data_IF_443097443687
#
_entry.id   IF_443097443687
#
_cell.length_a   1.000
_cell.length_b   1.000
_cell.length_c   1.000
_cell.angle_alpha   90.00
_cell.angle_beta   90.00
_cell.angle_gamma   90.00
#
_symmetry.space_group_name_H-M   'P 1'
#
loop_
_entity.id
_entity.type
_entity.pdbx_description
1 polymer ?
#
# COMPACT_ATOMS: atom_id res chain seq x y z
N UNK A 1 -13.32 26.31 34.85
CA UNK A 1 -12.35 27.11 34.28
C UNK A 1 -11.76 26.94 32.82
N UNK A 2 -12.32 26.96 31.51
CA UNK A 2 -11.81 26.54 29.95
C UNK A 2 -10.74 27.77 29.70
N UNK A 3 -9.49 27.35 29.82
CA UNK A 3 -8.49 28.27 29.06
C UNK A 3 -8.66 28.29 27.23
N UNK A 4 -8.92 29.53 27.24
CA UNK A 4 -8.91 29.63 25.33
C UNK A 4 -7.79 29.68 24.73
N UNK A 5 -7.38 28.75 24.08
CA UNK A 5 -6.18 28.78 23.06
C UNK A 5 -5.78 29.96 23.02
N UNK A 6 -3.95 30.67 22.87
CA UNK A 6 -3.80 31.70 22.08
C UNK A 6 -3.90 30.88 20.05
N UNK A 7 -4.25 32.55 19.47
CA UNK A 7 -3.90 32.02 18.43
C UNK A 7 -2.67 31.17 17.92
N UNK A 8 -1.06 31.52 18.00
CA UNK A 8 -0.46 31.08 17.88
C UNK A 8 -0.18 29.79 18.15
N UNK A 9 -0.85 29.40 19.48
CA UNK A 9 -0.95 28.14 19.49
C UNK A 9 -2.00 27.23 18.95
N UNK A 10 -3.00 27.45 18.31
CA UNK A 10 -4.14 26.97 17.31
C UNK A 10 -3.85 26.59 15.87
N UNK A 11 -2.81 27.68 15.56
CA UNK A 11 -1.93 27.58 14.74
C UNK A 11 -1.05 26.19 14.59
N UNK A 12 -0.28 25.82 15.31
CA UNK A 12 0.72 25.32 16.10
C UNK A 12 0.17 24.24 15.97
N UNK A 13 -1.72 23.86 16.51
CA UNK A 13 -2.00 22.88 16.54
C UNK A 13 -2.30 22.28 15.43
N UNK A 14 -2.95 23.23 14.56
CA UNK A 14 -3.68 22.77 13.34
C UNK A 14 -2.39 22.15 12.62
N UNK A 15 -0.88 22.99 12.62
CA UNK A 15 0.46 21.68 11.55
C UNK A 15 0.02 20.79 12.43
N UNK A 16 0.33 20.26 13.41
CA UNK A 16 0.44 18.93 14.31
C UNK A 16 -0.67 18.18 13.77
N UNK A 17 -1.81 18.48 13.52
CA UNK A 17 -2.53 17.60 13.19
C UNK A 17 -2.52 17.49 11.68
N UNK A 18 -2.23 18.27 10.46
CA UNK A 18 -2.12 18.16 9.34
C UNK A 18 -0.75 17.21 8.98
N UNK A 19 0.48 17.37 9.54
CA UNK A 19 1.63 16.30 9.66
C UNK A 19 1.10 14.95 10.42
N UNK A 20 0.66 14.81 11.37
CA UNK A 20 -0.65 13.45 11.69
C UNK A 20 -1.17 12.87 10.54
N UNK A 21 -2.15 13.27 9.87
CA UNK A 21 -2.65 12.77 9.34
C UNK A 21 -2.09 12.35 7.60
N UNK A 22 -0.99 13.37 7.61
CA UNK A 22 -0.26 12.20 6.69
C UNK A 22 0.69 11.42 7.11
N UNK A 23 1.17 11.16 8.09
CA UNK A 23 1.52 9.68 8.56
C UNK A 23 0.63 8.42 8.40
N UNK A 24 -0.28 9.20 8.99
CA UNK A 24 -1.71 7.70 9.19
C UNK A 24 -1.71 7.43 7.71
N UNK A 25 -1.71 8.19 6.75
CA UNK A 25 -2.36 8.30 5.41
C UNK A 25 -1.30 6.90 4.42
N UNK A 26 -0.37 6.93 4.92
CA UNK A 26 0.53 6.15 4.29
C UNK A 26 0.18 4.24 3.97
N UNK A 27 -0.90 3.92 3.83
CA UNK A 27 -1.22 3.03 4.38
C UNK A 27 -0.89 1.73 2.79
N UNK A 28 0.50 0.89 3.10
CA UNK A 28 0.45 0.39 1.78
C UNK A 28 -0.34 -0.58 0.58
N UNK A 29 -0.86 0.02 -0.27
CA UNK A 29 -1.76 -1.05 -0.83
C UNK A 29 -1.17 -2.03 -1.55
N UNK A 30 -1.82 -3.36 -0.76
CA UNK A 30 -1.44 -4.67 -1.35
C UNK A 30 -2.10 -4.96 -2.52
N UNK A 31 -1.57 -5.52 -3.40
CA UNK A 31 -2.29 -6.49 -4.38
C UNK A 31 -2.04 -7.81 -3.99
N UNK A 32 -2.59 -9.24 -3.44
CA UNK A 32 -2.14 -10.25 -3.45
C UNK A 32 -3.11 -10.85 -4.09
N UNK A 33 -3.06 -11.78 -4.64
CA UNK A 33 -3.69 -13.30 -5.11
C UNK A 33 -2.50 -14.53 -5.33
N UNK A 34 -3.50 -15.22 -5.74
CA UNK A 34 -2.56 -16.30 -6.58
C UNK A 34 -3.76 -16.69 -8.18
N UNK A 35 -2.51 -17.71 -8.59
CA UNK A 35 -2.21 -17.97 -9.89
C UNK A 35 -3.01 -19.48 -10.18
N UNK A 36 -3.88 -19.70 -11.31
CA UNK A 36 -3.94 -21.48 -11.48
C UNK A 36 -4.23 -20.94 -13.18
N UNK A 37 -3.42 -22.29 -13.46
CA UNK A 37 -4.23 -23.27 -14.90
C UNK A 37 -5.92 -23.31 -14.76
N UNK A 38 -5.98 -22.24 -15.44
CA UNK A 38 -7.92 -22.82 -16.05
C UNK A 38 -8.28 -23.98 -16.63
N UNK A 39 -7.60 -24.79 -17.05
CA UNK A 39 -8.19 -26.32 -17.52
C UNK A 39 -7.75 -27.42 -16.23
N UNK A 40 -6.77 -27.17 -15.32
CA UNK A 40 -6.78 -28.19 -14.37
C UNK A 40 -6.64 -28.13 -13.01
N UNK A 41 -7.14 -26.49 -13.26
CA UNK A 41 -7.28 -25.57 -11.58
C UNK A 41 -6.24 -25.59 -10.91
N UNK A 42 -4.86 -25.73 -11.25
CA UNK A 42 -3.80 -26.71 -10.50
C UNK A 42 -2.88 -25.11 -10.19
N UNK A 43 -2.26 -25.07 -9.01
CA UNK A 43 -1.36 -23.39 -8.99
C UNK A 43 -0.27 -23.61 -10.06
N UNK A 44 -0.25 -22.17 -10.60
CA UNK A 44 1.18 -21.82 -11.47
C UNK A 44 2.74 -21.06 -10.90
N UNK A 45 3.29 -21.60 -10.52
CA UNK A 45 4.51 -21.63 -9.46
C UNK A 45 5.22 -20.31 -10.65
N UNK A 46 5.92 -19.66 -10.24
CA UNK A 46 7.01 -18.83 -11.03
C UNK A 46 6.20 -18.35 -12.22
N UNK A 47 5.10 -17.53 -11.67
CA UNK A 47 4.62 -16.76 -13.31
C UNK A 47 5.05 -15.53 -13.11
N UNK A 48 5.62 -14.82 -13.93
CA UNK A 48 5.57 -13.71 -14.25
C UNK A 48 4.73 -12.47 -14.25
N UNK A 49 4.30 -11.43 -13.24
CA UNK A 49 3.13 -10.77 -13.09
C UNK A 49 3.48 -9.48 -13.30
N UNK A 50 3.22 -8.57 -14.11
CA UNK A 50 3.22 -6.96 -14.51
C UNK A 50 1.87 -6.40 -14.42
N UNK A 51 2.04 -5.38 -13.50
CA UNK A 51 1.00 -3.86 -13.71
C UNK A 51 0.99 -3.12 -14.61
N UNK A 52 0.32 -3.39 -16.22
CA UNK A 52 0.28 -2.95 -16.75
C UNK A 52 0.15 -1.39 -16.83
N UNK A 53 1.04 -0.67 -17.98
CA UNK A 53 1.69 0.14 -17.98
C UNK A 53 2.21 0.78 -16.64
N UNK A 54 3.09 0.24 -15.87
CA UNK A 54 3.83 0.38 -14.80
C UNK A 54 5.18 -0.36 -15.06
N UNK A 55 6.14 0.08 -14.56
CA UNK A 55 7.28 -0.64 -14.22
C UNK A 55 7.83 -1.72 -13.06
N UNK A 56 6.41 -2.15 -12.21
CA UNK A 56 6.20 -2.23 -11.63
C UNK A 56 5.87 -4.47 -11.69
N UNK A 57 6.39 -5.47 -11.21
CA UNK A 57 6.49 -6.72 -11.86
C UNK A 57 6.88 -7.40 -10.78
N UNK A 58 6.20 -9.17 -10.30
CA UNK A 58 6.57 -9.47 -9.17
C UNK A 58 6.33 -11.23 -9.98
N UNK A 59 6.83 -12.23 -9.15
CA UNK A 59 7.18 -13.53 -9.68
C UNK A 59 6.31 -14.63 -8.45
N UNK A 60 4.99 -15.31 -9.29
CA UNK A 60 4.58 -15.88 -8.13
C UNK A 60 5.27 -17.24 -7.40
N UNK A 61 5.21 -17.36 -6.20
CA UNK A 61 6.33 -18.28 -5.57
C UNK A 61 5.47 -20.34 -5.93
N UNK A 62 6.64 -21.15 -5.00
CA UNK A 62 6.09 -22.51 -5.64
C UNK A 62 4.52 -22.84 -5.61
N UNK A 63 3.45 -22.23 -4.98
CA UNK A 63 2.51 -22.66 -4.17
C UNK A 63 1.50 -21.52 -5.72
N UNK A 64 2.26 -20.73 -6.46
CA UNK A 64 1.26 -19.82 -7.51
C UNK A 64 0.61 -18.75 -6.35
N UNK A 65 1.41 -18.07 -5.72
CA UNK A 65 0.76 -16.96 -4.92
C UNK A 65 1.91 -15.45 -5.02
N UNK A 66 1.47 -14.74 -5.38
CA UNK A 66 2.14 -13.45 -5.33
C UNK A 66 1.71 -12.22 -4.88
N UNK A 67 2.32 -11.15 -4.43
CA UNK A 67 2.31 -9.98 -3.58
C UNK A 67 2.64 -9.18 -4.44
N UNK A 68 2.23 -7.81 -4.35
CA UNK A 68 2.47 -6.31 -4.69
C UNK A 68 2.11 -5.60 -3.47
N UNK A 69 3.80 -4.95 -3.09
CA UNK A 69 3.37 -4.20 -2.21
C UNK A 69 3.83 -2.62 -2.86
N UNK A 70 2.41 -2.05 -2.97
CA UNK A 70 2.27 -0.28 -3.77
C UNK A 70 3.02 0.49 -2.46
N UNK A 71 4.39 0.61 -1.88
CA UNK A 71 4.61 1.64 -1.13
C UNK A 71 5.94 1.94 -1.31
N UNK A 72 6.96 0.77 -2.76
CA UNK A 72 8.20 1.72 -3.36
C UNK A 72 7.41 2.96 -3.82
N UNK A 73 8.50 3.73 -3.36
CA UNK A 73 8.59 4.88 -4.56
C UNK A 73 10.07 5.13 -5.14
N UNK A 74 8.98 4.49 -6.65
CA UNK A 74 10.11 5.37 -7.44
C UNK A 74 10.06 7.31 -7.46
#
# INVERSE_FOLDING_TARGET
MVKILNFKKKILFIIFTVIYAQLVAQHPKIIMGMIYDGRVNQPLPFVHIQIKNTGIGTISDQNGNFYFKSGLHI
#
